data_IF_054547465747
#
_entry.id   IF_054547465747
#
_cell.length_a   1.000
_cell.length_b   1.000
_cell.length_c   1.000
_cell.angle_alpha   90.00
_cell.angle_beta   90.00
_cell.angle_gamma   90.00
#
_symmetry.space_group_name_H-M   'P 1'
#
loop_
_entity.id
_entity.type
_entity.pdbx_description
1 polymer ?
#
# COMPACT_ATOMS: atom_id res chain seq x y z
N UNK A 1 12.93 0.68 -2.97
CA UNK A 1 11.44 0.45 -3.30
C UNK A 1 11.56 -0.79 -3.78
N UNK A 2 12.60 -1.51 -4.42
CA UNK A 2 12.15 -2.97 -5.17
C UNK A 2 11.75 -3.63 -4.26
N UNK A 3 12.36 -4.09 -3.48
CA UNK A 3 12.17 -4.85 -2.20
C UNK A 3 10.43 -5.17 -1.45
N UNK A 4 10.08 -3.47 -1.76
CA UNK A 4 8.80 -3.33 -0.99
C UNK A 4 7.84 -3.99 -1.79
N UNK A 5 8.21 -3.52 -2.87
CA UNK A 5 6.92 -4.53 -3.67
C UNK A 5 7.43 -5.97 -3.71
N UNK A 6 8.72 -6.27 -3.61
CA UNK A 6 8.44 -8.16 -3.61
C UNK A 6 7.47 -8.60 -2.49
N UNK A 7 7.70 -7.89 -1.08
CA UNK A 7 7.41 -8.33 -0.36
C UNK A 7 5.32 -8.12 -0.07
N UNK A 8 5.27 -7.53 -0.84
CA UNK A 8 3.57 -7.05 -1.03
C UNK A 8 2.93 -7.47 -2.26
N UNK A 9 4.02 -8.28 -3.06
CA UNK A 9 3.27 -8.90 -4.31
C UNK A 9 2.30 -9.81 -4.11
N UNK A 10 2.76 -10.63 -3.00
CA UNK A 10 1.61 -11.89 -2.62
C UNK A 10 0.32 -11.42 -2.49
N UNK A 11 0.29 -10.47 -1.55
CA UNK A 11 -1.21 -9.68 -0.71
C UNK A 11 -1.86 -9.03 -1.99
N UNK A 12 -0.75 -8.42 -2.81
CA UNK A 12 -1.86 -7.69 -4.15
C UNK A 12 -2.05 -8.48 -5.25
N UNK A 13 -1.84 -9.82 -5.25
CA UNK A 13 -2.33 -11.31 -5.79
C UNK A 13 -3.48 -11.51 -5.57
N UNK A 14 -3.39 -11.91 -4.27
CA UNK A 14 -4.56 -12.63 -3.28
C UNK A 14 -5.94 -11.83 -3.83
N UNK A 15 -5.27 -10.09 -3.68
CA UNK A 15 -6.40 -9.16 -4.03
C UNK A 15 -6.93 -8.96 -5.42
N UNK A 16 -6.32 -9.69 -6.64
CA UNK A 16 -6.62 -10.16 -8.29
C UNK A 16 -5.66 -8.84 -8.74
N UNK A 17 -4.67 -8.47 -8.24
CA UNK A 17 -3.78 -7.16 -8.51
C UNK A 17 -2.43 -8.04 -9.05
N UNK A 18 -2.28 -8.32 -10.79
CA UNK A 18 -0.87 -8.12 -11.02
C UNK A 18 0.35 -7.51 -11.26
N UNK A 19 1.02 -7.50 -10.42
CA UNK A 19 2.17 -6.89 -10.35
C UNK A 19 3.44 -7.17 -10.36
N UNK A 20 3.84 -6.59 -12.24
CA UNK A 20 4.78 -6.92 -12.43
C UNK A 20 5.96 -5.64 -12.30
N UNK A 21 6.75 -5.63 -11.86
CA UNK A 21 7.91 -4.38 -11.82
C UNK A 21 8.39 -4.27 -12.97
N UNK A 22 7.73 -2.90 -13.64
CA UNK A 22 7.55 -2.11 -14.94
C UNK A 22 9.42 -1.84 -14.47
N UNK A 23 9.79 -1.33 -15.68
CA UNK A 23 11.34 -0.46 -15.94
C UNK A 23 10.91 0.71 -14.53
N UNK A 24 12.01 1.33 -14.01
CA UNK A 24 11.58 2.65 -13.49
C UNK A 24 11.60 3.72 -14.93
N UNK A 25 10.23 4.12 -14.48
CA UNK A 25 9.22 4.82 -15.45
C UNK A 25 9.78 6.33 -15.06
N UNK A 26 10.94 7.29 -15.93
CA UNK A 26 11.23 8.73 -15.77
C UNK A 26 9.97 9.51 -15.35
N UNK A 27 10.21 11.06 -14.93
CA UNK A 27 9.40 11.64 -14.87
C UNK A 27 9.00 12.43 -16.52
N UNK A 28 9.75 11.72 -17.73
CA UNK A 28 9.65 12.13 -18.99
C UNK A 28 9.08 10.70 -19.76
N UNK A 29 8.71 10.01 -19.40
CA UNK A 29 8.39 9.00 -19.84
C UNK A 29 6.86 8.51 -20.40
N UNK A 30 6.43 8.40 -21.04
CA UNK A 30 4.65 8.09 -21.83
C UNK A 30 4.32 7.57 -20.74
N UNK A 31 2.74 8.30 -20.22
CA UNK A 31 1.75 7.42 -19.87
C UNK A 31 2.02 6.12 -20.06
N UNK A 32 2.26 5.22 -19.39
CA UNK A 32 1.89 3.45 -19.58
C UNK A 32 1.01 3.20 -18.89
N UNK A 33 0.12 2.41 -19.79
CA UNK A 33 -1.19 1.69 -18.69
C UNK A 33 -1.08 1.14 -17.55
N UNK A 34 -0.53 1.90 -16.99
CA UNK A 34 -0.08 1.55 -15.64
C UNK A 34 -1.05 1.62 -14.41
N UNK A 35 -2.05 0.31 -13.91
CA UNK A 35 -2.55 0.83 -13.36
C UNK A 35 -2.07 1.10 -11.80
N UNK A 36 -0.93 1.12 -11.44
CA UNK A 36 -0.86 1.39 -10.28
C UNK A 36 0.97 2.40 -10.71
N UNK A 37 0.50 3.83 -10.43
CA UNK A 37 2.12 4.70 -9.75
C UNK A 37 2.47 5.14 -8.83
N UNK A 38 3.91 4.98 -8.28
CA UNK A 38 4.35 5.50 -6.97
C UNK A 38 5.34 6.10 -6.55
N UNK A 39 5.48 7.30 -6.51
CA UNK A 39 6.92 7.99 -5.96
C UNK A 39 7.15 7.65 -4.66
N UNK A 40 8.06 7.93 -4.22
CA UNK A 40 8.94 7.78 -2.90
C UNK A 40 9.92 8.94 -3.19
N UNK A 41 9.33 10.48 -2.31
CA UNK A 41 9.81 11.25 -2.03
C UNK A 41 9.33 12.39 -0.97
N UNK A 42 10.27 12.38 -0.27
CA UNK A 42 10.48 13.09 1.27
C UNK A 42 9.72 14.24 0.97
N UNK A 43 9.78 15.12 -0.15
CA UNK A 43 9.56 16.93 -0.40
C UNK A 43 8.41 16.89 -1.03
N UNK A 44 7.73 15.69 -1.55
CA UNK A 44 6.24 15.82 -1.95
C UNK A 44 5.29 15.94 -0.59
N UNK A 45 5.84 15.44 0.74
CA UNK A 45 4.92 15.28 1.81
C UNK A 45 5.23 15.79 2.78
N UNK A 46 4.49 16.16 4.02
CA UNK A 46 4.58 16.85 5.06
C UNK A 46 5.31 16.40 6.27
N UNK A 47 5.58 15.02 6.01
CA UNK A 47 6.30 14.07 7.11
C UNK A 47 6.82 12.69 6.58
N UNK A 48 8.36 12.14 6.52
CA UNK A 48 8.43 10.71 5.96
C UNK A 48 7.81 9.34 6.39
N UNK A 49 6.65 9.69 7.18
CA UNK A 49 5.90 8.16 7.68
C UNK A 49 4.81 9.06 7.13
N UNK A 50 4.23 10.55 6.60
CA UNK A 50 2.65 10.51 5.61
C UNK A 50 3.33 9.66 4.50
N UNK A 51 1.93 9.53 3.85
CA UNK A 51 1.60 8.75 2.49
C UNK A 51 0.26 8.92 2.05
N UNK A 52 -0.02 9.14 0.62
CA UNK A 52 -1.37 9.69 0.23
C UNK A 52 -1.41 8.80 -1.35
N UNK A 53 -2.87 8.16 -1.19
CA UNK A 53 -3.34 7.31 -1.89
C UNK A 53 -4.41 8.14 -2.73
N UNK A 54 -4.67 7.93 -3.72
CA UNK A 54 -5.58 8.67 -4.74
C UNK A 54 -5.76 7.31 -5.81
N UNK A 55 -7.17 7.12 -5.44
CA UNK A 55 -7.86 6.06 -6.52
C UNK A 55 -8.81 6.94 -7.49
N UNK A 56 -8.60 6.76 -8.76
CA UNK A 56 -9.73 7.56 -9.67
C UNK A 56 -9.60 6.84 -11.05
N UNK A 57 -10.69 6.90 -12.00
CA UNK A 57 -10.54 6.04 -13.01
C UNK A 57 -9.17 5.54 -13.68
N UNK A 58 -8.23 6.45 -14.12
CA UNK A 58 -6.79 6.01 -14.71
C UNK A 58 -6.23 5.39 -13.50
N UNK A 59 -6.50 4.96 -12.68
CA UNK A 59 -5.56 3.86 -11.67
C UNK A 59 -5.58 4.78 -10.86
N UNK A 60 -4.41 3.80 -9.22
CA UNK A 60 -4.10 4.17 -7.80
C UNK A 60 -2.79 4.95 -8.14
N UNK A 61 -2.48 5.96 -7.71
CA UNK A 61 -1.46 6.45 -7.22
C UNK A 61 -1.00 6.84 -6.12
N UNK A 62 0.33 6.38 -5.69
CA UNK A 62 0.52 6.64 -4.35
C UNK A 62 1.70 7.49 -3.94
N UNK A 63 1.79 8.44 -3.01
CA UNK A 63 2.72 9.71 -2.73
C UNK A 63 3.20 9.30 -1.45
N UNK A 64 4.82 9.19 -1.53
CA UNK A 64 5.05 8.55 0.47
C UNK A 64 5.93 9.17 0.39
N UNK A 65 6.46 9.80 1.83
CA UNK A 65 7.54 10.24 2.17
C UNK A 65 8.83 9.50 2.39
N UNK A 66 8.36 7.98 2.49
CA UNK A 66 9.46 7.46 3.10
C UNK A 66 9.29 5.75 2.25
N UNK A 67 10.08 4.77 2.54
CA UNK A 67 9.60 3.37 1.92
C UNK A 67 9.03 3.00 3.38
N UNK A 68 9.03 3.45 4.56
CA UNK A 68 8.02 2.99 5.54
C UNK A 68 6.55 3.52 5.34
N UNK A 69 6.85 4.70 4.90
CA UNK A 69 5.58 5.25 4.38
C UNK A 69 4.80 4.45 3.18
N UNK A 70 5.24 4.06 2.47
CA UNK A 70 5.06 3.36 1.25
C UNK A 70 4.32 1.73 1.76
N UNK A 71 5.31 1.15 2.25
CA UNK A 71 4.45 0.30 2.91
C UNK A 71 3.10 -0.23 3.82
N UNK A 72 2.94 1.17 4.74
CA UNK A 72 1.82 1.37 4.81
C UNK A 72 0.58 1.57 3.70
N UNK A 73 1.22 2.09 2.82
CA UNK A 73 0.36 2.67 1.79
C UNK A 73 -0.06 1.55 0.86
N UNK A 74 1.17 0.25 0.88
CA UNK A 74 0.45 -0.64 0.39
C UNK A 74 -0.82 -1.63 1.49
N UNK A 75 -0.10 -1.74 2.31
CA UNK A 75 -1.40 -2.54 3.52
C UNK A 75 -2.73 -1.63 3.44
N UNK A 76 -2.91 -0.36 3.54
CA UNK A 76 -4.25 0.43 3.10
C UNK A 76 -4.76 0.08 1.67
N UNK A 77 -3.94 -0.17 0.79
CA UNK A 77 -4.80 -0.35 -0.60
C UNK A 77 -5.29 -1.68 -0.52
N UNK A 78 -3.95 -2.68 0.23
CA UNK A 78 -5.06 -3.98 0.36
C UNK A 78 -6.06 -4.10 0.67
N UNK A 79 -6.30 -3.48 2.27
CA UNK A 79 -7.31 -3.56 2.92
C UNK A 79 -8.57 -3.21 2.06
N UNK A 80 -8.55 -1.73 1.76
CA UNK A 80 -9.06 -1.06 0.47
C UNK A 80 -9.98 -1.96 -0.51
N UNK A 81 -9.41 -3.13 -1.06
CA UNK A 81 -9.52 -3.86 -2.35
C UNK A 81 -10.26 -4.64 -1.43
N UNK A 82 -10.12 -5.46 -0.54
CA UNK A 82 -10.82 -6.83 0.43
C UNK A 82 -11.89 -6.17 0.75
N UNK A 83 -11.96 -5.15 1.48
CA UNK A 83 -13.23 -4.17 1.87
C UNK A 83 -14.65 -4.05 0.94
N UNK A 84 -13.97 -3.86 -0.34
CA UNK A 84 -14.52 -3.54 -1.22
C UNK A 84 -14.93 -4.78 -2.39
N UNK A 85 -14.38 -5.66 -2.56
CA UNK A 85 -13.90 -6.82 -2.87
C UNK A 85 -15.84 -7.78 -1.81
N UNK A 86 -15.34 -7.37 -0.56
CA UNK A 86 -16.46 -8.09 0.12
C UNK A 86 -17.88 -8.22 -0.08
N UNK A 87 -18.39 -7.12 -0.37
CA UNK A 87 -20.17 -6.80 -0.47
C UNK A 87 -20.30 -7.02 -1.74
N UNK A 88 -19.41 -7.98 -2.89
CA UNK A 88 -19.67 -8.09 -4.04
C UNK A 88 -20.71 -9.49 -4.47
N UNK A 89 -21.95 -10.06 -4.43
CA UNK A 89 -22.62 -11.04 -4.20
C UNK A 89 -22.22 -12.16 -5.75
N UNK A 90 -20.73 -12.87 -5.51
CA UNK A 90 -20.15 -13.88 -6.53
C UNK A 90 -19.44 -12.65 -7.59
N UNK A 91 -19.42 -11.14 -7.94
CA UNK A 91 -18.56 -10.57 -8.72
C UNK A 91 -17.18 -11.24 -8.91
N UNK A 92 -16.12 -11.35 -9.54
CA UNK A 92 -14.50 -11.83 -8.80
C UNK A 92 -13.58 -10.31 -9.68
N UNK A 93 -14.54 -9.34 -9.24
CA UNK A 93 -13.94 -8.24 -9.26
C UNK A 93 -14.11 -6.96 -8.34
N UNK A 94 -13.26 -6.43 -7.80
CA UNK A 94 -13.55 -5.36 -6.58
C UNK A 94 -13.38 -4.03 -7.17
N UNK A 95 -14.78 -3.33 -7.31
CA UNK A 95 -14.60 -2.18 -7.62
C UNK A 95 -14.68 -0.75 -6.02
N UNK A 96 -13.52 0.27 -6.06
CA UNK A 96 -13.22 0.19 -5.31
C UNK A 96 -13.09 2.06 -5.74
N UNK A 97 -14.63 2.55 -4.80
CA UNK A 97 -14.70 4.15 -5.61
C UNK A 97 -13.81 5.23 -5.69
N UNK A 98 -13.89 6.09 -6.09
CA UNK A 98 -13.09 7.47 -6.59
C UNK A 98 -12.83 7.45 -4.95
N UNK A 99 -11.27 7.97 -4.52
CA UNK A 99 -10.92 8.42 -3.24
C UNK A 99 -9.39 8.92 -3.08
N UNK A 100 -9.56 9.98 -1.73
CA UNK A 100 -8.18 10.06 -1.85
C UNK A 100 -7.66 9.73 -0.31
N UNK A 101 -6.84 9.24 0.11
CA UNK A 101 -6.84 8.93 1.38
C UNK A 101 -5.35 9.23 1.96
N UNK A 102 -4.99 10.05 2.72
CA UNK A 102 -3.83 11.24 3.08
C UNK A 102 -3.79 10.58 4.95
N UNK A 103 -2.41 10.25 4.97
CA UNK A 103 -2.69 9.38 6.48
C UNK A 103 -0.92 9.31 6.95
N UNK A 104 -1.04 9.12 8.09
CA UNK A 104 0.07 9.17 8.99
C UNK A 104 -0.08 9.03 10.72
N UNK A 105 1.03 8.01 10.80
CA UNK A 105 0.93 8.19 12.54
C UNK A 105 1.17 9.05 13.43
N UNK A 106 -0.37 8.88 14.19
CA UNK A 106 -0.27 9.98 15.53
C UNK A 106 1.00 10.26 16.42
N UNK A 107 1.46 8.28 16.39
CA UNK A 107 2.54 7.90 17.45
C UNK A 107 4.13 6.99 16.96
N UNK A 108 4.89 7.85 17.21
CA UNK A 108 5.97 7.13 16.17
C UNK A 108 6.53 5.98 16.80
N UNK A 109 5.96 5.89 18.29
CA UNK A 109 6.35 3.98 19.04
C UNK A 109 4.97 3.39 19.10
N UNK A 110 4.99 2.31 17.81
CA UNK A 110 4.00 1.34 18.35
C UNK A 110 4.22 -0.40 17.47
N UNK A 111 5.15 -0.84 18.85
CA UNK A 111 5.54 -1.57 18.77
C UNK A 111 4.78 -2.88 20.06
N UNK A 112 4.69 -3.97 19.83
CA UNK A 112 3.86 -4.92 20.90
C UNK A 112 5.44 -5.77 21.39
N UNK A 113 4.95 -6.03 22.71
CA UNK A 113 6.06 -7.35 23.25
C UNK A 113 4.81 -8.18 23.21
N UNK A 114 6.08 -9.38 23.05
CA UNK A 114 5.51 -11.09 23.13
C UNK A 114 6.58 -11.62 24.13
N UNK A 115 6.30 -11.87 25.18
CA UNK A 115 7.42 -12.81 25.82
C UNK A 115 6.86 -14.39 25.16
N UNK A 116 8.11 -14.89 25.11
CA UNK A 116 8.46 -15.96 24.30
C UNK A 116 9.49 -16.71 24.93
N UNK A 117 9.39 -16.29 26.94
CA UNK A 117 10.53 -17.55 27.37
C UNK A 117 9.61 -18.28 27.99
N UNK A 118 10.54 -19.68 27.54
CA UNK A 118 9.79 -20.78 27.39
C UNK A 118 9.38 -21.50 28.85
N UNK A 119 9.47 -20.46 30.11
CA UNK A 119 8.52 -20.93 31.38
C UNK A 119 7.51 -19.98 31.66
N UNK A 120 6.78 -19.34 31.00
CA UNK A 120 5.82 -18.38 31.25
C UNK A 120 4.35 -19.31 32.12
N UNK A 121 4.32 -20.55 31.86
CA UNK A 121 3.18 -21.19 32.04
C UNK A 121 3.18 -21.62 33.42
N UNK A 122 2.48 -20.71 34.30
CA UNK A 122 1.89 -20.93 35.83
C UNK A 122 0.95 -22.11 35.46
N UNK A 123 1.52 -23.54 36.46
CA UNK A 123 0.93 -24.38 36.45
C UNK A 123 -0.47 -24.79 36.99
#
# INVERSE_FOLDING_TARGET
VVDVWNVHKRWLSEVGCRVELGGVVGPRDPPTEHTFTTVVDPSLTTSPDTYTITVNQKGVQMVCGSISSLHSALVTLVQLIRVSGTGTNGSKTAVVPPVVITDSPSLTHRGFMLDITPHARVP
#
